data_IF_823913847777
#
_entry.id   IF_823913847777
#
_cell.length_a   1.000
_cell.length_b   1.000
_cell.length_c   1.000
_cell.angle_alpha   90.00
_cell.angle_beta   90.00
_cell.angle_gamma   90.00
#
_symmetry.space_group_name_H-M   'P 1'
#
loop_
_entity.id
_entity.type
_entity.pdbx_description
1 polymer ?
#
# COMPACT_ATOMS: atom_id res chain seq x y z
N UNK A 1 -11.48 -9.30 -5.98
CA UNK A 1 -11.47 -8.07 -4.51
C UNK A 1 -13.29 -8.09 -3.73
N UNK A 2 -14.00 -7.84 -4.55
CA UNK A 2 -15.41 -7.62 -4.04
C UNK A 2 -15.94 -8.78 -3.52
N UNK A 3 -15.66 -9.88 -3.85
CA UNK A 3 -16.26 -11.37 -3.59
C UNK A 3 -15.74 -12.09 -2.42
N UNK A 4 -14.30 -11.42 -2.42
CA UNK A 4 -13.53 -11.34 -1.21
C UNK A 4 -13.88 -10.83 0.27
N UNK A 5 -14.04 -9.31 0.00
CA UNK A 5 -14.90 -8.78 0.74
C UNK A 5 -15.74 -9.10 1.19
N UNK A 6 -16.82 -9.75 0.62
CA UNK A 6 -18.06 -9.81 0.90
C UNK A 6 -18.31 -11.24 2.01
N UNK A 7 -17.61 -12.15 1.91
CA UNK A 7 -17.51 -13.29 2.19
C UNK A 7 -16.03 -13.68 3.29
N UNK A 8 -15.24 -12.57 3.41
CA UNK A 8 -14.46 -12.98 4.59
C UNK A 8 -13.30 -13.79 4.34
N UNK A 9 -12.94 -13.66 2.93
CA UNK A 9 -12.19 -14.79 2.19
C UNK A 9 -11.18 -14.18 1.76
N UNK A 10 -9.98 -14.53 1.86
CA UNK A 10 -9.01 -14.51 1.35
C UNK A 10 -8.66 -14.52 -0.69
N UNK A 11 -7.71 -13.51 -1.00
CA UNK A 11 -7.75 -12.74 -2.21
C UNK A 11 -6.21 -12.66 -3.01
N UNK A 12 -5.33 -13.30 -3.65
CA UNK A 12 -4.22 -12.79 -4.39
C UNK A 12 -4.55 -12.22 -5.87
N UNK A 13 -4.04 -11.24 -6.03
CA UNK A 13 -3.95 -10.28 -6.93
C UNK A 13 -2.00 -9.65 -7.68
N UNK A 14 -2.07 -10.01 -8.76
CA UNK A 14 -1.18 -9.32 -9.34
C UNK A 14 -1.38 -8.26 -10.36
N UNK A 15 -0.97 -7.01 -10.15
CA UNK A 15 -1.53 -5.69 -11.31
C UNK A 15 -0.57 -5.12 -11.50
N UNK A 16 -0.15 -4.76 -12.86
CA UNK A 16 0.75 -3.42 -13.02
C UNK A 16 -0.11 -2.36 -12.90
N UNK A 17 0.83 -0.94 -12.31
CA UNK A 17 0.48 0.12 -11.57
C UNK A 17 1.48 1.08 -12.76
N UNK A 18 0.68 2.32 -12.65
CA UNK A 18 1.25 3.62 -13.23
C UNK A 18 1.57 4.21 -12.20
N UNK A 19 2.01 5.56 -12.47
CA UNK A 19 1.96 6.92 -11.86
C UNK A 19 0.59 7.57 -12.09
N UNK A 20 -0.23 7.62 -12.91
CA UNK A 20 -1.28 8.58 -12.88
C UNK A 20 -2.46 7.66 -12.40
N UNK A 21 -1.98 6.22 -11.69
CA UNK A 21 -2.97 5.58 -10.59
C UNK A 21 -3.00 6.24 -9.57
N UNK A 22 -3.62 6.87 -9.13
CA UNK A 22 -3.58 7.67 -7.70
C UNK A 22 -4.56 6.76 -7.13
N UNK A 23 -4.28 6.63 -5.33
CA UNK A 23 -5.50 6.40 -4.49
C UNK A 23 -5.65 5.36 -4.69
N UNK A 24 -4.68 4.13 -5.16
CA UNK A 24 -4.82 2.73 -5.56
C UNK A 24 -4.88 1.89 -3.83
N UNK A 25 -6.02 1.08 -3.70
CA UNK A 25 -6.05 0.80 -2.47
C UNK A 25 -7.29 1.33 -1.76
N UNK A 26 -7.22 2.64 -1.26
CA UNK A 26 -8.16 3.81 -0.63
C UNK A 26 -9.53 3.16 -0.90
N UNK A 27 -10.26 3.36 -2.04
CA UNK A 27 -11.82 2.52 -2.29
C UNK A 27 -11.84 1.14 -1.55
N UNK A 28 -10.87 0.22 -2.04
CA UNK A 28 -10.87 -1.00 -1.19
C UNK A 28 -11.01 -0.73 -0.01
N UNK A 29 -10.54 -0.12 0.52
CA UNK A 29 -10.21 0.18 2.30
C UNK A 29 -11.54 0.78 2.82
N UNK A 30 -12.13 1.77 1.86
CA UNK A 30 -13.10 2.44 2.28
C UNK A 30 -14.76 1.73 2.16
N UNK A 31 -14.25 0.55 1.62
CA UNK A 31 -15.38 -0.70 1.30
C UNK A 31 -15.56 -1.07 2.33
N UNK A 32 -14.31 -1.76 2.73
CA UNK A 32 -13.93 -2.79 4.17
C UNK A 32 -14.16 -2.20 5.37
N UNK A 33 -14.04 -0.43 5.63
CA UNK A 33 -14.39 -0.10 6.67
C UNK A 33 -15.86 0.48 6.77
N UNK A 34 -16.72 0.57 5.92
CA UNK A 34 -17.87 0.91 5.16
C UNK A 34 -18.79 -0.50 6.03
N UNK A 35 -18.01 -1.84 5.80
CA UNK A 35 -19.13 -3.23 6.33
C UNK A 35 -18.67 -3.47 7.31
N UNK A 36 -17.25 -3.55 8.01
CA UNK A 36 -16.60 -4.19 9.46
C UNK A 36 -16.07 -3.66 10.01
N UNK A 37 -16.09 -1.72 9.95
CA UNK A 37 -15.83 -0.84 10.22
C UNK A 37 -13.86 -1.33 10.50
N UNK A 38 -13.51 -0.53 12.01
CA UNK A 38 -11.93 -0.61 11.58
C UNK A 38 -11.03 -1.82 11.77
N UNK A 39 -11.68 -2.66 12.21
CA UNK A 39 -11.41 -4.02 13.16
C UNK A 39 -12.23 -5.24 12.54
N UNK A 40 -12.87 -5.02 11.82
CA UNK A 40 -14.26 -5.94 12.29
C UNK A 40 -13.87 -7.07 10.96
N UNK A 41 -13.12 -6.84 9.85
CA UNK A 41 -12.68 -7.58 9.24
C UNK A 41 -12.03 -8.76 9.19
N UNK A 42 -12.36 -9.78 8.63
CA UNK A 42 -11.27 -11.13 9.21
C UNK A 42 -11.23 -12.22 7.62
N UNK A 43 -10.93 -11.40 6.65
CA UNK A 43 -11.01 -12.05 5.62
C UNK A 43 -9.01 -11.31 5.29
N UNK A 44 -8.77 -11.65 3.68
CA UNK A 44 -7.19 -11.04 3.41
C UNK A 44 -7.17 -10.38 2.13
N UNK A 45 -6.91 -9.61 1.86
CA UNK A 45 -6.73 -8.58 0.74
C UNK A 45 -5.15 -8.37 0.35
N UNK A 46 -4.64 -9.84 -0.33
CA UNK A 46 -3.05 -9.63 -1.12
C UNK A 46 -3.19 -9.29 -2.07
N UNK A 47 -2.43 -8.06 -2.46
CA UNK A 47 -1.98 -7.64 -3.91
C UNK A 47 -0.94 -7.26 -3.99
N UNK A 48 -0.17 -7.64 -4.70
CA UNK A 48 1.07 -6.95 -5.44
C UNK A 48 1.03 -6.45 -6.50
N UNK A 49 1.47 -4.99 -6.76
CA UNK A 49 1.38 -4.10 -7.80
C UNK A 49 3.12 -4.31 -8.31
N UNK A 50 2.56 -3.59 -9.66
CA UNK A 50 4.61 -4.06 -10.41
C UNK A 50 4.08 -2.52 -10.95
N UNK A 51 5.42 -1.59 -10.96
CA UNK A 51 5.45 -0.52 -11.83
C UNK A 51 5.83 0.98 -10.72
N UNK A 52 5.44 2.05 -11.52
CA UNK A 52 5.37 2.98 -10.90
C UNK A 52 4.03 3.35 -10.09
N UNK A 53 3.96 3.81 -8.47
CA UNK A 53 2.85 3.76 -8.33
C UNK A 53 2.68 5.46 -7.95
N UNK A 54 1.13 5.98 -8.57
CA UNK A 54 0.91 7.67 -8.26
C UNK A 54 0.59 8.05 -7.09
N UNK A 55 0.09 9.09 -6.82
CA UNK A 55 0.34 9.69 -5.01
C UNK A 55 -1.03 9.01 -4.45
N UNK A 56 -0.68 8.66 -2.94
CA UNK A 56 -1.51 8.62 -2.22
C UNK A 56 -1.85 7.13 -2.41
N UNK A 57 -1.15 6.33 -2.85
CA UNK A 57 -0.79 4.78 -3.34
C UNK A 57 -0.66 3.87 -1.48
N UNK A 58 -1.61 3.19 -1.32
CA UNK A 58 -1.96 2.04 -0.34
C UNK A 58 -2.57 3.25 0.38
N UNK A 59 -2.66 4.70 0.40
CA UNK A 59 -3.77 5.25 1.13
C UNK A 59 -5.02 4.81 2.59
N UNK A 60 -4.82 4.90 3.27
CA UNK A 60 -6.52 4.49 4.59
C UNK A 60 -6.10 2.30 4.53
N UNK A 61 -4.85 2.27 4.71
CA UNK A 61 -5.40 0.56 4.73
C UNK A 61 -5.66 0.48 6.11
N UNK A 62 -6.53 -0.50 5.98
CA UNK A 62 -7.26 -1.11 7.00
C UNK A 62 -6.96 -3.20 7.18
N UNK A 63 -6.96 -3.47 9.10
CA UNK A 63 -6.80 -4.80 9.09
C UNK A 63 -6.66 -5.58 7.73
N UNK A 64 -5.92 -6.87 7.67
CA UNK A 64 -6.64 -7.59 6.71
C UNK A 64 -6.14 -7.50 5.18
N UNK A 65 -5.81 -6.10 4.96
CA UNK A 65 -5.19 -5.27 3.46
C UNK A 65 -3.50 -6.13 3.47
N UNK A 66 -3.07 -6.64 2.76
CA UNK A 66 -1.59 -6.71 2.51
C UNK A 66 -1.05 -6.69 1.16
N UNK A 67 -0.70 -5.43 1.29
CA UNK A 67 -0.32 -4.56 -0.13
C UNK A 67 1.50 -4.40 -0.02
N UNK A 68 1.59 -5.08 -1.41
CA UNK A 68 2.75 -5.11 -2.17
C UNK A 68 3.40 -4.59 -2.95
N UNK A 69 4.64 -3.91 -2.92
CA UNK A 69 4.88 -3.12 -4.49
C UNK A 69 6.37 -3.29 -4.64
N UNK A 70 6.35 -3.49 -6.10
CA UNK A 70 7.73 -4.24 -7.12
C UNK A 70 8.07 -2.66 -7.63
N UNK A 71 9.00 -2.27 -6.82
CA UNK A 71 8.96 -0.72 -8.29
C UNK A 71 9.50 0.53 -7.22
N UNK A 72 8.46 1.51 -7.39
CA UNK A 72 8.29 2.69 -6.71
C UNK A 72 7.45 3.13 -6.21
N UNK A 73 7.29 4.63 -5.97
CA UNK A 73 6.03 5.63 -5.38
C UNK A 73 6.38 6.87 -5.21
N UNK A 74 5.26 7.54 -5.74
CA UNK A 74 4.99 9.07 -5.49
C UNK A 74 5.00 9.18 -4.16
N UNK A 75 4.75 10.89 -3.82
CA UNK A 75 4.29 11.21 -2.31
C UNK A 75 2.87 10.60 -1.38
N UNK A 76 3.03 10.73 -0.50
CA UNK A 76 2.04 10.01 0.32
C UNK A 76 1.51 8.55 0.36
N UNK A 77 2.35 7.83 0.60
CA UNK A 77 2.56 6.40 0.82
C UNK A 77 1.90 6.01 1.68
N UNK A 78 0.71 4.97 1.65
CA UNK A 78 0.38 4.87 3.30
C UNK A 78 -0.28 6.19 4.12
N UNK A 79 -0.41 7.20 3.41
CA UNK A 79 -1.78 8.47 4.00
C UNK A 79 -2.40 7.78 5.05
N UNK A 80 -2.71 7.84 6.50
CA UNK A 80 -3.81 7.68 6.95
C UNK A 80 -3.63 6.10 7.31
N UNK A 81 -3.06 5.29 7.16
CA UNK A 81 -3.16 3.81 7.22
C UNK A 81 -3.54 3.55 8.76
N UNK A 82 -4.58 2.94 8.49
CA UNK A 82 -5.37 2.12 10.46
C UNK A 82 -4.79 1.24 10.67
N UNK A 83 -4.15 0.06 9.50
CA UNK A 83 -4.27 -0.81 9.58
C UNK A 83 -2.82 -1.85 8.52
N UNK A 84 -3.23 -3.15 8.60
CA UNK A 84 -2.43 -3.60 7.55
C UNK A 84 -1.28 -3.78 7.26
N UNK A 85 -0.36 -4.16 6.23
CA UNK A 85 1.13 -4.15 5.73
C UNK A 85 1.25 -3.66 4.68
N UNK A 86 1.94 -2.88 4.28
CA UNK A 86 2.73 -2.39 3.26
C UNK A 86 4.25 -2.67 2.99
N UNK A 87 4.49 -3.54 1.66
CA UNK A 87 5.83 -3.54 1.37
C UNK A 87 6.16 -2.66 0.16
N UNK A 88 7.07 -2.23 -0.16
CA UNK A 88 7.72 -1.40 -1.30
C UNK A 88 9.27 -2.29 -1.19
N UNK A 89 9.79 -2.87 -2.77
CA UNK A 89 10.93 -3.32 -2.97
C UNK A 89 10.98 -2.82 -4.29
N UNK A 90 12.22 -2.34 -4.86
CA UNK A 90 12.58 -2.55 -6.33
C UNK A 90 12.33 -3.36 -7.42
N UNK A 91 12.58 -3.87 -8.42
CA UNK A 91 12.40 -4.80 -8.70
C UNK A 91 13.68 -5.68 -8.61
N UNK A 92 13.52 -6.99 -8.71
CA UNK A 92 15.53 -8.01 -8.76
C UNK A 92 16.25 -7.19 -9.66
N UNK A 93 17.70 -7.11 -9.06
CA UNK A 93 18.56 -6.53 -9.17
C UNK A 93 18.71 -5.46 -10.18
N UNK A 94 18.10 -4.13 -9.47
CA UNK A 94 17.59 -2.77 -10.09
C UNK A 94 18.79 -2.01 -10.88
N UNK A 95 20.18 -2.33 -10.56
CA UNK A 95 21.31 -2.20 -11.08
C UNK A 95 22.07 -0.46 -10.32
N UNK A 96 21.16 -0.75 -9.19
CA UNK A 96 21.92 0.30 -8.08
C UNK A 96 21.50 -0.25 -6.43
N UNK A 97 22.22 0.33 -5.58
CA UNK A 97 21.93 0.30 -4.36
C UNK A 97 20.87 0.81 -3.75
N UNK A 98 19.51 -0.02 -3.42
CA UNK A 98 18.56 0.12 -2.85
C UNK A 98 18.45 1.42 -2.12
N UNK A 99 19.46 1.22 -0.49
CA UNK A 99 19.53 1.74 0.32
C UNK A 99 19.82 3.27 0.30
N UNK A 100 20.33 3.43 -0.91
CA UNK A 100 20.87 4.73 -1.30
C UNK A 100 19.92 5.91 -2.24
N UNK A 101 19.10 5.13 -2.77
CA UNK A 101 18.11 5.16 -4.12
C UNK A 101 17.00 5.53 -3.34
N UNK A 102 16.14 7.19 -3.60
CA UNK A 102 14.53 6.94 -3.22
C UNK A 102 13.48 6.44 -4.14
N UNK A 103 12.43 5.57 -3.24
CA UNK A 103 11.51 4.66 -4.09
C UNK A 103 10.48 5.24 -3.23
N UNK A 104 10.29 6.05 -2.25
CA UNK A 104 8.76 6.27 -1.88
C UNK A 104 9.27 8.01 -1.86
N UNK A 105 8.29 9.16 -2.07
CA UNK A 105 8.04 10.03 -2.51
C UNK A 105 7.77 10.64 -0.68
N UNK A 106 7.44 11.72 -0.42
CA UNK A 106 7.36 12.83 0.38
C UNK A 106 6.13 12.38 1.46
N UNK A 107 6.06 13.20 2.46
CA UNK A 107 4.85 12.58 3.74
C UNK A 107 4.08 11.61 3.79
N UNK A 108 4.79 10.34 3.63
CA UNK A 108 4.90 9.01 3.79
C UNK A 108 3.96 8.93 4.92
N UNK A 109 3.00 7.69 5.38
CA UNK A 109 2.17 7.91 6.86
C UNK A 109 1.56 9.46 7.32
N UNK A 110 1.50 9.89 6.63
CA UNK A 110 0.81 10.80 7.14
C UNK A 110 -0.27 10.82 8.02
N UNK A 111 -0.54 11.18 9.10
CA UNK A 111 -1.63 10.96 10.19
C UNK A 111 -2.17 9.29 10.06
N UNK A 112 -0.89 8.46 9.67
CA UNK A 112 -1.60 7.07 10.32
C UNK A 112 -1.62 6.83 11.43
N UNK A 113 -2.56 5.73 11.81
CA UNK A 113 -3.13 5.34 13.40
C UNK A 113 -2.43 4.09 13.64
N UNK A 114 -2.05 3.27 12.85
CA UNK A 114 -1.38 1.74 12.99
C UNK A 114 -1.31 0.91 11.48
N UNK A 115 -1.20 -0.10 11.67
CA UNK A 115 -0.12 -0.68 10.66
C UNK A 115 1.00 -0.53 10.62
N UNK A 116 1.68 -1.41 9.67
CA UNK A 116 3.12 -1.76 9.22
C UNK A 116 3.73 -1.35 7.61
N UNK A 117 4.46 -0.79 7.46
CA UNK A 117 5.19 -0.38 6.58
C UNK A 117 6.67 -0.77 6.35
N UNK A 118 7.18 -1.16 5.19
CA UNK A 118 8.68 -2.08 5.04
C UNK A 118 9.04 -1.32 3.51
N UNK A 119 9.96 -0.84 3.57
CA UNK A 119 10.74 -0.23 2.53
C UNK A 119 11.64 -0.10 2.23
N UNK A 120 12.62 -0.97 0.68
CA UNK A 120 13.96 -1.04 0.67
C UNK A 120 14.33 -0.19 -0.23
N UNK A 121 14.45 0.89 0.68
CA UNK A 121 15.10 1.93 -0.21
C UNK A 121 14.95 3.54 1.02
N UNK A 122 15.27 4.17 0.29
CA UNK A 122 14.75 6.12 0.78
C UNK A 122 13.50 6.65 0.99
N UNK A 123 13.06 6.86 2.00
CA UNK A 123 12.02 7.88 1.79
C UNK A 123 12.20 9.50 1.78
N UNK A 124 11.50 10.54 0.51
CA UNK A 124 11.54 11.84 0.74
C UNK A 124 11.31 12.43 2.42
N UNK A 125 10.97 13.88 2.33
CA UNK A 125 11.05 14.47 3.01
C UNK A 125 9.72 14.27 3.51
N UNK A 126 9.95 14.50 5.43
CA UNK A 126 8.52 14.40 6.29
C UNK A 126 7.83 12.96 6.32
N UNK A 127 8.73 11.92 6.38
CA UNK A 127 8.87 10.80 6.85
C UNK A 127 7.99 10.32 8.01
N UNK A 128 6.58 10.21 8.32
CA UNK A 128 5.83 9.90 9.70
C UNK A 128 5.87 10.96 10.22
#
# INVERSE_FOLDING_TARGET
>A
VSHAIENEKEVHKTIKIYNVDRAVCGRIAGVIAKRYGDTGFAGQINITFTGSAGQSFACFLTPGMNIRLIGEANDYVGKGMAGGELVVTPVENPGFCPEDATIVGNTCLYGATGGQIFVRGKAGERFA
#
